data_IF_334321882557
#
_entry.id   IF_334321882557
#
_cell.length_a   1.000
_cell.length_b   1.000
_cell.length_c   1.000
_cell.angle_alpha   90.00
_cell.angle_beta   90.00
_cell.angle_gamma   90.00
#
_symmetry.space_group_name_H-M   'P 1'
#
loop_
_entity.id
_entity.type
_entity.pdbx_description
1 polymer ?
#
# COMPACT_ATOMS: atom_id res chain seq x y z
N UNK A 1 -27.86 23.30 -7.35
CA UNK A 1 -27.03 24.44 -8.00
C UNK A 1 -25.64 24.75 -7.74
N UNK A 2 -24.59 23.97 -8.41
CA UNK A 2 -23.35 24.84 -8.22
C UNK A 2 -23.06 26.07 -8.34
N UNK A 3 -23.11 27.16 -7.07
CA UNK A 3 -22.89 28.35 -7.23
C UNK A 3 -21.63 28.89 -8.05
N UNK A 4 -20.68 28.14 -8.48
CA UNK A 4 -19.73 28.32 -9.65
C UNK A 4 -19.41 27.58 -10.85
N UNK A 5 -21.09 27.51 -11.74
CA UNK A 5 -21.00 27.00 -13.17
C UNK A 5 -20.72 27.80 -14.19
N UNK A 6 -20.86 29.33 -13.74
CA UNK A 6 -20.73 30.38 -14.75
C UNK A 6 -18.80 30.97 -14.73
N UNK A 7 -18.15 30.21 -13.51
CA UNK A 7 -17.11 30.59 -13.91
C UNK A 7 -16.09 29.24 -14.54
N UNK A 8 -17.06 27.76 -14.17
CA UNK A 8 -15.98 26.36 -14.64
C UNK A 8 -15.61 26.65 -16.03
N UNK A 9 -15.67 27.62 -17.16
CA UNK A 9 -15.69 26.95 -18.37
C UNK A 9 -14.41 28.60 -18.70
N UNK A 10 -14.48 29.21 -18.04
CA UNK A 10 -13.60 30.42 -18.21
C UNK A 10 -12.00 30.03 -18.23
N UNK A 11 -11.44 30.48 -19.46
CA UNK A 11 -9.96 30.23 -19.32
C UNK A 11 -8.90 31.08 -18.62
N UNK A 12 -7.99 30.51 -18.05
CA UNK A 12 -7.76 31.04 -16.70
C UNK A 12 -6.75 32.14 -17.46
N UNK A 13 -6.99 32.92 -16.45
CA UNK A 13 -6.43 34.38 -17.01
C UNK A 13 -4.46 34.64 -17.17
N UNK A 14 -4.53 34.86 -17.87
CA UNK A 14 -3.02 34.96 -17.93
C UNK A 14 -2.34 36.90 -18.15
N UNK A 15 -1.54 37.19 -17.38
CA UNK A 15 -1.17 38.20 -16.81
C UNK A 15 -0.39 39.04 -18.35
N UNK A 16 -0.47 40.12 -18.93
CA UNK A 16 0.37 40.22 -20.18
C UNK A 16 1.34 40.90 -20.13
N UNK A 17 1.86 41.64 -18.84
CA UNK A 17 2.96 42.46 -18.95
C UNK A 17 3.46 41.84 -17.73
N UNK A 18 3.53 40.56 -16.73
CA UNK A 18 4.21 39.95 -16.31
C UNK A 18 4.28 38.72 -16.55
N UNK A 19 5.17 37.99 -17.36
CA UNK A 19 5.34 36.71 -17.92
C UNK A 19 5.68 35.33 -16.64
N UNK A 20 5.10 34.68 -16.92
CA UNK A 20 5.23 33.50 -15.74
C UNK A 20 7.01 33.03 -15.48
N UNK A 21 7.03 32.52 -14.42
CA UNK A 21 8.82 32.39 -14.36
C UNK A 21 8.41 30.91 -15.08
N UNK A 22 9.55 30.91 -15.46
CA UNK A 22 9.57 28.91 -16.26
C UNK A 22 9.43 27.93 -15.09
N UNK A 23 9.03 26.99 -15.51
CA UNK A 23 9.05 25.28 -14.90
C UNK A 23 10.40 25.37 -14.06
N UNK A 24 11.35 25.75 -15.00
CA UNK A 24 13.07 25.73 -14.34
C UNK A 24 13.21 26.42 -13.40
N UNK A 25 12.65 27.67 -13.93
CA UNK A 25 12.99 28.50 -12.46
C UNK A 25 12.36 28.33 -11.49
N UNK A 26 10.93 27.98 -11.19
CA UNK A 26 10.36 27.81 -10.09
C UNK A 26 10.58 26.27 -9.43
N UNK A 27 11.11 24.85 -10.43
CA UNK A 27 11.75 23.99 -9.75
C UNK A 27 13.13 24.19 -9.12
N UNK A 28 13.75 25.35 -9.12
CA UNK A 28 15.03 25.38 -9.19
C UNK A 28 14.65 26.53 -7.51
N UNK A 29 13.50 27.37 -7.37
CA UNK A 29 13.03 27.48 -5.73
C UNK A 29 13.33 26.30 -4.68
N UNK A 30 13.09 25.31 -5.37
CA UNK A 30 13.28 24.26 -4.34
C UNK A 30 14.86 23.40 -3.78
N UNK A 31 15.62 24.18 -4.90
CA UNK A 31 16.94 23.65 -4.45
C UNK A 31 17.43 23.60 -3.14
N UNK A 32 17.27 24.39 -2.89
CA UNK A 32 17.97 24.66 -0.96
C UNK A 32 17.19 23.54 0.18
N UNK A 33 15.87 23.80 -0.47
CA UNK A 33 15.24 22.15 0.44
C UNK A 33 15.87 20.85 0.69
N UNK A 34 16.76 20.76 -0.50
CA UNK A 34 17.26 19.46 -0.91
C UNK A 34 18.65 19.16 -0.11
N UNK A 35 18.87 20.27 0.60
CA UNK A 35 19.96 20.91 1.12
C UNK A 35 20.13 20.22 3.02
N UNK A 36 18.42 20.03 3.34
CA UNK A 36 17.96 20.18 4.97
C UNK A 36 18.21 17.82 4.99
N UNK A 37 18.49 18.27 5.63
CA UNK A 37 18.62 17.17 6.51
C UNK A 37 17.27 16.41 6.97
N UNK A 38 17.39 15.13 5.84
CA UNK A 38 15.79 14.33 5.99
C UNK A 38 15.00 15.04 5.06
N UNK A 39 15.17 15.70 4.50
CA UNK A 39 13.75 16.88 3.54
C UNK A 39 13.27 15.44 2.83
N UNK A 40 14.38 14.88 1.90
CA UNK A 40 14.47 13.63 0.45
C UNK A 40 13.54 12.71 1.81
N UNK A 41 13.78 12.00 2.91
CA UNK A 41 12.71 11.35 3.58
C UNK A 41 11.09 11.47 4.17
N UNK A 42 11.26 12.75 3.84
CA UNK A 42 10.18 13.61 4.64
C UNK A 42 9.32 13.45 3.39
N UNK A 43 9.91 13.86 2.36
CA UNK A 43 8.90 13.60 0.82
C UNK A 43 8.68 12.46 0.34
N UNK A 44 9.56 11.51 0.38
CA UNK A 44 9.17 10.49 0.21
C UNK A 44 8.20 9.68 1.43
N UNK A 45 8.34 9.82 2.21
CA UNK A 45 7.60 9.11 3.10
C UNK A 45 6.05 9.86 2.69
N UNK A 46 5.95 10.90 1.98
CA UNK A 46 4.58 11.86 2.60
C UNK A 46 4.15 11.29 0.84
N UNK A 47 4.96 10.86 -0.16
CA UNK A 47 4.21 10.53 -1.03
C UNK A 47 4.44 8.95 -1.43
N UNK A 48 4.73 8.17 -0.25
CA UNK A 48 4.40 6.69 0.17
C UNK A 48 3.07 6.58 -0.07
N UNK A 49 2.54 5.76 -1.11
CA UNK A 49 1.04 5.24 -1.00
C UNK A 49 1.11 4.06 0.38
N UNK A 50 -0.14 4.01 0.71
CA UNK A 50 -0.61 2.50 1.48
C UNK A 50 -1.99 1.71 0.91
N UNK A 51 -1.77 0.70 1.12
CA UNK A 51 -3.09 0.35 1.02
C UNK A 51 -4.05 0.03 1.96
N UNK A 52 -5.71 0.10 1.80
CA UNK A 52 -6.04 -0.24 3.01
C UNK A 52 -6.64 -1.96 3.21
N UNK A 53 -6.58 -1.74 4.36
CA UNK A 53 -7.14 -3.15 4.64
C UNK A 53 -8.58 -3.87 4.52
N UNK A 54 -8.49 -4.79 3.81
CA UNK A 54 -9.60 -5.53 3.13
C UNK A 54 -9.98 -6.58 4.01
N UNK A 55 -11.98 -5.89 4.48
CA UNK A 55 -12.43 -6.86 5.48
C UNK A 55 -12.79 -8.04 4.25
N UNK A 56 -12.70 -9.35 4.19
CA UNK A 56 -12.83 -10.69 3.93
C UNK A 56 -14.22 -10.53 4.24
N UNK A 57 -15.44 -10.72 3.28
CA UNK A 57 -16.64 -11.73 3.49
C UNK A 57 -16.35 -13.31 4.06
N UNK A 58 -18.05 -12.85 4.63
CA UNK A 58 -18.08 -14.48 5.29
C UNK A 58 -17.51 -16.09 4.25
N UNK A 59 -18.00 -15.71 3.58
CA UNK A 59 -18.30 -16.47 2.22
C UNK A 59 -16.46 -17.28 1.71
N UNK A 60 -15.62 -16.26 1.60
CA UNK A 60 -14.15 -16.22 1.38
C UNK A 60 -13.41 -16.55 2.52
N UNK A 61 -13.81 -16.36 3.57
CA UNK A 61 -13.24 -16.29 5.20
C UNK A 61 -13.61 -17.67 5.32
N UNK A 62 -14.87 -18.79 4.96
CA UNK A 62 -14.93 -19.86 4.47
C UNK A 62 -14.35 -20.80 4.04
N UNK A 63 -14.10 -20.34 2.95
CA UNK A 63 -13.82 -20.95 1.80
C UNK A 63 -11.47 -20.69 2.39
N UNK A 64 -11.36 -20.17 2.71
CA UNK A 64 -9.87 -19.81 3.19
C UNK A 64 -9.82 -21.19 4.33
N UNK A 65 -10.65 -20.91 5.04
CA UNK A 65 -10.79 -22.14 5.96
C UNK A 65 -11.06 -23.05 5.57
N UNK A 66 -11.54 -23.74 5.08
CA UNK A 66 -11.38 -24.97 3.78
C UNK A 66 -10.27 -25.43 3.36
N UNK A 67 -9.91 -24.78 2.39
CA UNK A 67 -8.06 -24.36 1.89
C UNK A 67 -7.02 -25.36 3.44
N UNK A 68 -7.34 -24.15 4.22
CA UNK A 68 -6.30 -24.21 5.77
C UNK A 68 -6.68 -25.88 5.93
N UNK A 69 -7.52 -26.31 6.07
CA UNK A 69 -7.67 -27.45 6.91
C UNK A 69 -7.30 -28.34 5.64
N UNK A 70 -7.24 -28.69 4.49
CA UNK A 70 -6.88 -29.55 3.77
C UNK A 70 -5.54 -29.35 3.48
N UNK A 71 -4.30 -28.37 3.68
CA UNK A 71 -3.29 -28.50 3.78
C UNK A 71 -2.35 -29.28 4.81
N UNK A 72 -1.20 -30.51 3.99
CA UNK A 72 -0.72 -31.32 4.67
C UNK A 72 0.75 -30.27 5.08
N UNK A 73 1.38 -30.84 5.89
CA UNK A 73 2.64 -31.00 6.36
C UNK A 73 3.74 -31.09 5.37
N UNK A 74 4.54 -30.08 5.29
CA UNK A 74 5.56 -30.16 4.30
C UNK A 74 5.39 -29.65 3.11
N UNK A 75 3.83 -29.20 2.72
CA UNK A 75 3.50 -28.53 1.32
C UNK A 75 3.75 -27.28 0.91
N UNK A 76 4.49 -27.03 -0.17
CA UNK A 76 5.12 -25.77 -0.08
C UNK A 76 3.38 -24.85 -0.91
N UNK A 77 3.19 -23.98 -0.25
CA UNK A 77 2.24 -22.85 -0.58
C UNK A 77 2.61 -21.31 -0.52
N UNK A 78 1.77 -20.98 -2.19
CA UNK A 78 1.70 -19.47 -1.69
C UNK A 78 0.68 -18.78 -1.16
N UNK A 79 1.21 -17.79 -0.15
CA UNK A 79 0.26 -16.72 0.69
C UNK A 79 0.38 -15.64 0.25
N UNK A 80 -0.95 -14.70 0.26
CA UNK A 80 -1.06 -13.15 -0.30
C UNK A 80 -1.17 -12.64 1.66
N UNK A 81 -1.01 -12.06 2.09
CA UNK A 81 -0.82 -11.61 3.37
C UNK A 81 -0.89 -10.18 3.65
N UNK A 82 -1.14 -9.24 4.59
CA UNK A 82 -1.55 -7.98 5.06
C UNK A 82 -0.40 -7.56 5.48
N UNK A 83 1.21 -6.58 5.60
CA UNK A 83 1.42 -6.20 6.51
C UNK A 83 0.71 -4.33 6.75
N UNK A 84 0.80 -4.50 8.13
CA UNK A 84 0.30 -3.11 8.43
C UNK A 84 1.83 -2.08 8.13
N UNK A 85 1.42 -0.89 8.08
CA UNK A 85 2.09 0.37 7.99
C UNK A 85 2.20 0.77 9.83
N UNK A 86 3.93 0.73 9.70
CA UNK A 86 4.12 1.62 11.45
C UNK A 86 3.41 2.77 11.26
N UNK A 87 3.76 3.69 10.47
CA UNK A 87 3.90 4.87 10.72
C UNK A 87 2.11 6.09 9.72
N UNK A 88 1.72 5.25 8.64
CA UNK A 88 0.32 5.75 8.16
C UNK A 88 -0.85 4.58 8.11
N UNK A 89 -1.75 5.29 7.94
CA UNK A 89 -3.11 4.18 8.28
C UNK A 89 -2.75 3.86 7.05
N UNK A 90 -3.50 1.80 7.19
CA UNK A 90 -3.21 1.15 6.20
C UNK A 90 -2.01 0.27 6.05
N UNK A 91 -1.31 -0.63 4.82
CA UNK A 91 -0.69 -1.12 4.90
C UNK A 91 0.08 -1.46 3.04
N UNK A 92 0.43 -2.52 3.24
CA UNK A 92 0.62 -3.87 1.71
C UNK A 92 0.43 -4.92 1.79
N UNK A 93 0.11 -5.50 0.75
CA UNK A 93 -0.58 -6.82 0.54
C UNK A 93 0.91 -7.31 -0.11
N UNK A 94 1.53 -8.63 0.59
CA UNK A 94 2.41 -9.24 0.33
C UNK A 94 2.47 -10.91 -0.04
N UNK A 95 2.97 -10.86 -1.51
CA UNK A 95 3.03 -12.47 -1.13
C UNK A 95 4.28 -12.98 -1.05
N UNK A 96 4.38 -14.19 -0.12
CA UNK A 96 5.39 -15.54 0.01
C UNK A 96 5.10 -16.81 -0.05
N UNK A 97 6.46 -17.69 -0.83
CA UNK A 97 6.03 -18.87 -0.60
C UNK A 97 6.35 -19.28 0.63
N UNK A 98 5.82 -19.99 1.49
CA UNK A 98 5.73 -20.98 2.51
C UNK A 98 5.67 -22.38 2.49
N UNK A 99 6.37 -23.26 3.67
CA UNK A 99 6.46 -24.08 3.52
C UNK A 99 5.42 -24.60 5.12
N UNK A 100 4.36 -25.18 4.81
CA UNK A 100 3.86 -25.63 6.51
C UNK A 100 3.99 -26.73 7.15
N UNK A 101 4.49 -25.99 8.52
CA UNK A 101 5.24 -27.03 9.68
C UNK A 101 4.58 -27.20 10.89
N UNK A 102 3.90 -28.10 11.27
CA UNK A 102 3.05 -28.26 12.34
C UNK A 102 2.12 -27.31 12.87
N UNK A 103 0.94 -27.03 12.09
CA UNK A 103 0.48 -25.40 12.39
C UNK A 103 0.93 -24.28 11.82
N UNK A 104 2.73 -24.02 12.06
CA UNK A 104 2.82 -22.99 11.10
C UNK A 104 3.69 -23.06 10.03
N UNK A 105 3.49 -21.43 9.48
CA UNK A 105 3.79 -21.10 7.84
C UNK A 105 5.26 -20.38 8.32
N UNK A 106 6.28 -21.90 7.25
CA UNK A 106 7.45 -20.90 7.76
C UNK A 106 8.20 -20.61 6.55
N UNK A 107 8.54 -18.87 6.45
CA UNK A 107 8.90 -18.43 4.82
C UNK A 107 10.66 -17.79 5.44
N UNK A 108 11.68 -17.75 4.68
CA UNK A 108 13.30 -18.06 5.32
C UNK A 108 12.98 -16.14 5.74
N UNK A 109 12.24 -15.55 5.86
CA UNK A 109 12.16 -14.24 6.49
C UNK A 109 11.53 -14.19 7.90
N UNK A 110 10.14 -15.11 8.00
CA UNK A 110 9.27 -15.21 9.27
C UNK A 110 8.56 -16.13 9.54
N UNK A 111 8.01 -17.04 10.64
CA UNK A 111 7.67 -17.52 11.24
C UNK A 111 5.80 -17.36 11.11
N UNK A 112 4.66 -17.74 10.75
CA UNK A 112 3.55 -17.48 10.91
C UNK A 112 3.17 -18.90 11.61
N UNK A 113 2.27 -18.64 12.69
CA UNK A 113 0.85 -19.31 13.46
C UNK A 113 0.13 -19.66 12.82
N UNK A 114 -0.54 -20.79 12.61
CA UNK A 114 -2.43 -20.98 12.01
C UNK A 114 -2.88 -19.73 12.29
N UNK A 115 -3.28 -19.46 13.32
CA UNK A 115 -4.03 -18.42 13.77
C UNK A 115 -3.65 -16.96 13.48
N UNK A 116 -2.37 -16.81 13.34
CA UNK A 116 -2.05 -15.62 12.89
C UNK A 116 -2.54 -15.57 11.33
N UNK A 117 -2.19 -16.18 10.73
CA UNK A 117 -2.73 -16.60 9.16
C UNK A 117 -4.04 -16.78 8.94
N UNK A 118 -5.01 -16.97 10.10
CA UNK A 118 -6.44 -16.79 9.90
C UNK A 118 -6.56 -15.44 9.36
N UNK A 119 -6.14 -14.30 10.24
CA UNK A 119 -6.29 -13.27 10.71
C UNK A 119 -6.13 -12.05 9.63
N UNK A 120 -4.27 -12.56 8.78
CA UNK A 120 -4.39 -11.46 7.60
C UNK A 120 -4.12 -12.27 6.27
N UNK A 121 -4.38 -13.44 6.03
CA UNK A 121 -4.56 -13.78 4.89
C UNK A 121 -5.18 -13.17 4.19
N UNK A 122 -4.79 -12.76 2.92
CA UNK A 122 -6.43 -12.37 1.80
C UNK A 122 -6.19 -13.64 1.00
N UNK A 123 -5.38 -14.73 0.53
CA UNK A 123 -5.71 -15.97 -0.63
C UNK A 123 -4.26 -16.58 -0.57
N UNK A 124 -4.96 -17.98 -0.48
CA UNK A 124 -3.88 -18.85 -0.96
C UNK A 124 -3.74 -19.75 -2.14
N UNK A 125 -2.88 -19.93 -2.62
CA UNK A 125 -2.93 -20.29 -3.95
C UNK A 125 -1.92 -21.83 -4.18
N UNK A 126 -2.08 -22.68 -4.67
CA UNK A 126 -1.45 -24.09 -4.31
C UNK A 126 -0.52 -23.98 -5.50
#
# INVERSE_FOLDING_TARGET
MNEYTDILYLSHYEFRYHPRMSIANRAAQFAPFDALTGYKEAVFEKGRKTTPYRILTDDVFYDLNQKMEKLKNGQKIRITYFLPDELKIGGKYLEAEVILKKNRCYSEKSIFSKSFCNFFLANIKY
#
